data_IF_760331619557
#
_entry.id   IF_760331619557
#
_cell.length_a   1.000
_cell.length_b   1.000
_cell.length_c   1.000
_cell.angle_alpha   90.00
_cell.angle_beta   90.00
_cell.angle_gamma   90.00
#
_symmetry.space_group_name_H-M   'P 1'
#
loop_
_entity.id
_entity.type
_entity.pdbx_description
1 polymer ?
#
# COMPACT_ATOMS: atom_id res chain seq x y z
N UNK A 1 -0.29 -12.64 -9.46
CA UNK A 1 -0.28 -12.62 -11.14
C UNK A 1 -0.89 -14.08 -11.03
N UNK A 2 -1.58 -14.21 -12.64
CA UNK A 2 -2.48 -15.29 -13.15
C UNK A 2 -2.20 -15.22 -14.32
N UNK A 3 -2.19 -16.46 -15.46
CA UNK A 3 -2.09 -16.58 -16.45
C UNK A 3 -2.09 -18.11 -16.89
N UNK A 4 -2.72 -18.14 -18.40
CA UNK A 4 -2.77 -19.59 -18.82
C UNK A 4 -1.36 -20.06 -19.61
N UNK A 5 -0.93 -21.09 -19.24
CA UNK A 5 -0.13 -21.44 -20.46
C UNK A 5 -0.36 -22.53 -21.56
N UNK A 6 0.11 -22.18 -22.82
CA UNK A 6 -0.61 -22.95 -24.01
C UNK A 6 0.71 -23.35 -24.88
N UNK A 7 0.17 -24.78 -25.43
CA UNK A 7 1.22 -25.08 -25.90
C UNK A 7 0.63 -25.89 -27.76
N UNK A 8 1.42 -25.23 -28.60
CA UNK A 8 0.83 -25.31 -30.36
C UNK A 8 2.22 -26.34 -30.58
N UNK A 9 2.36 -27.31 -30.01
CA UNK A 9 3.58 -28.22 -30.41
C UNK A 9 3.01 -29.08 -32.07
N UNK A 10 2.03 -28.80 -32.28
CA UNK A 10 2.24 -29.57 -33.35
C UNK A 10 2.20 -28.72 -34.80
N UNK A 11 2.08 -27.21 -34.31
CA UNK A 11 2.41 -25.96 -35.66
C UNK A 11 4.09 -25.80 -35.47
N UNK A 12 4.51 -25.61 -34.44
CA UNK A 12 5.82 -25.29 -34.83
C UNK A 12 7.28 -27.02 -34.15
N UNK A 13 6.47 -27.85 -35.36
CA UNK A 13 7.29 -29.17 -35.35
C UNK A 13 7.73 -29.78 -33.87
N UNK A 14 7.66 -29.35 -32.63
CA UNK A 14 8.28 -29.79 -31.46
C UNK A 14 8.47 -31.56 -31.23
N UNK A 15 8.10 -32.39 -32.04
CA UNK A 15 7.97 -33.51 -32.31
C UNK A 15 9.23 -34.25 -32.37
N UNK A 16 10.08 -33.67 -32.89
CA UNK A 16 11.70 -34.39 -33.01
C UNK A 16 12.27 -34.28 -31.87
N UNK A 17 12.45 -33.22 -30.76
CA UNK A 17 12.96 -32.99 -29.91
C UNK A 17 12.85 -33.84 -28.91
N UNK A 18 11.97 -34.22 -28.28
CA UNK A 18 11.37 -35.04 -27.55
C UNK A 18 10.46 -34.34 -26.14
N UNK A 19 11.11 -33.03 -25.96
CA UNK A 19 10.54 -31.94 -25.35
C UNK A 19 9.77 -30.78 -25.62
N UNK A 20 8.49 -30.59 -25.51
CA UNK A 20 8.13 -29.44 -26.41
C UNK A 20 8.59 -27.99 -25.82
N UNK A 21 8.86 -27.41 -26.35
CA UNK A 21 9.39 -25.51 -26.13
C UNK A 21 8.62 -24.18 -26.25
N UNK A 22 7.32 -24.72 -27.37
CA UNK A 22 6.48 -23.58 -28.01
C UNK A 22 5.38 -22.97 -26.74
N UNK A 23 5.87 -23.03 -25.68
CA UNK A 23 5.12 -23.13 -24.73
C UNK A 23 4.83 -21.05 -24.33
N UNK A 24 3.36 -20.85 -24.77
CA UNK A 24 3.09 -19.96 -24.73
C UNK A 24 2.11 -19.18 -23.87
N UNK A 25 2.40 -17.79 -22.75
CA UNK A 25 2.18 -17.06 -22.12
C UNK A 25 0.78 -16.68 -22.16
N UNK A 26 -0.19 -16.53 -22.16
CA UNK A 26 -1.70 -15.97 -22.30
C UNK A 26 -2.37 -15.68 -21.24
N UNK A 27 -3.38 -14.47 -21.55
CA UNK A 27 -4.48 -13.69 -20.47
C UNK A 27 -3.71 -13.61 -19.01
N UNK A 28 -2.25 -13.21 -19.20
CA UNK A 28 -1.12 -12.99 -17.73
C UNK A 28 -1.91 -11.63 -17.29
N UNK A 29 -2.03 -11.55 -16.00
CA UNK A 29 -3.21 -10.54 -15.39
C UNK A 29 -1.84 -10.04 -14.24
N UNK A 30 -1.98 -8.96 -13.57
CA UNK A 30 -1.61 -9.01 -12.10
C UNK A 30 -2.92 -9.00 -11.00
N UNK A 31 -2.93 -9.75 -10.12
CA UNK A 31 -4.00 -10.08 -9.49
C UNK A 31 -4.25 -9.11 -8.20
N UNK A 32 -2.85 -9.04 -7.46
CA UNK A 32 -2.86 -8.29 -6.43
C UNK A 32 -1.62 -7.84 -6.46
N UNK A 33 -1.45 -6.23 -5.49
CA UNK A 33 -0.11 -5.59 -5.46
C UNK A 33 -0.43 -5.52 -4.08
N UNK A 34 1.30 -5.23 -3.75
CA UNK A 34 1.61 -4.81 -2.30
C UNK A 34 2.56 -3.30 -2.67
N UNK A 35 1.57 -2.21 -2.02
CA UNK A 35 1.88 -0.99 -1.89
C UNK A 35 2.97 -1.17 -1.26
N UNK A 36 3.18 -1.45 -0.03
CA UNK A 36 4.06 -1.74 1.09
C UNK A 36 5.51 -2.10 0.41
N UNK A 37 5.84 -3.24 -0.26
CA UNK A 37 6.54 -3.78 -1.25
C UNK A 37 6.65 -2.81 -1.88
N UNK A 38 6.43 -2.21 -2.97
CA UNK A 38 6.96 -1.10 -3.98
C UNK A 38 7.46 0.38 -3.20
N UNK A 39 7.20 0.56 -2.48
CA UNK A 39 7.59 1.69 -1.21
C UNK A 39 8.70 1.50 -0.99
N UNK A 40 8.90 0.02 -0.27
CA UNK A 40 10.25 -0.43 0.16
C UNK A 40 11.47 -0.41 -1.00
N UNK A 41 10.78 -1.18 -2.03
CA UNK A 41 11.83 -1.57 -2.98
C UNK A 41 12.52 0.07 -3.77
N UNK A 42 11.23 1.10 -4.41
CA UNK A 42 11.54 2.39 -4.42
C UNK A 42 12.54 2.89 -3.13
N UNK A 43 12.32 2.97 -1.63
CA UNK A 43 12.71 3.56 -0.88
C UNK A 43 14.44 3.17 -1.03
N UNK A 44 14.32 1.64 -1.45
CA UNK A 44 15.96 1.12 -1.25
C UNK A 44 16.79 1.93 -2.41
N UNK A 45 16.52 1.64 -3.59
CA UNK A 45 16.95 2.36 -4.73
C UNK A 45 18.08 3.46 -4.34
N UNK A 46 17.61 4.55 -3.35
CA UNK A 46 17.98 5.85 -2.89
C UNK A 46 19.38 6.07 -1.85
N UNK A 47 19.87 6.66 -1.68
CA UNK A 47 21.21 6.67 -1.62
C UNK A 47 21.23 8.38 -0.98
N UNK A 48 20.71 8.96 0.53
CA UNK A 48 20.39 7.93 1.43
C UNK A 48 18.93 7.58 1.15
N UNK A 49 19.14 6.22 1.97
CA UNK A 49 17.64 5.70 1.87
C UNK A 49 16.87 6.14 2.40
N UNK A 50 15.59 6.27 1.82
CA UNK A 50 14.36 7.18 2.39
C UNK A 50 13.90 6.62 4.11
N UNK A 51 13.52 7.92 4.75
CA UNK A 51 13.45 7.31 5.97
C UNK A 51 11.60 7.53 6.29
N UNK A 52 11.04 7.07 7.70
CA UNK A 52 9.86 6.64 7.76
C UNK A 52 8.49 8.02 7.06
N UNK A 53 8.81 9.02 7.35
CA UNK A 53 8.13 10.17 6.90
C UNK A 53 7.74 10.78 5.38
N UNK A 54 9.21 10.26 4.65
CA UNK A 54 9.36 9.93 3.52
C UNK A 54 8.17 9.12 2.36
N UNK A 55 8.69 8.14 3.31
CA UNK A 55 8.29 6.56 2.74
C UNK A 55 6.38 6.82 3.09
N UNK A 56 6.34 7.30 3.94
CA UNK A 56 4.44 7.76 4.42
C UNK A 56 4.52 8.74 2.96
N UNK A 57 4.85 9.86 2.67
CA UNK A 57 4.07 10.73 1.63
C UNK A 57 4.44 10.03 0.50
N UNK A 58 5.72 8.96 0.36
CA UNK A 58 5.55 8.28 -0.92
C UNK A 58 4.65 7.35 -1.14
N UNK A 59 3.92 6.84 -0.21
CA UNK A 59 2.88 5.67 -0.28
C UNK A 59 1.81 6.51 -0.55
N UNK A 60 1.33 7.57 -0.14
CA UNK A 60 0.13 8.52 0.05
C UNK A 60 0.59 8.96 -1.42
N UNK A 61 1.34 9.68 -2.05
CA UNK A 61 1.81 10.14 -3.38
C UNK A 61 1.16 8.68 -4.76
N UNK A 62 1.73 7.49 -4.28
CA UNK A 62 1.60 6.54 -5.61
C UNK A 62 -0.01 6.50 -5.25
N UNK A 63 -0.32 6.57 -3.97
CA UNK A 63 -1.94 5.99 -4.22
C UNK A 63 -3.09 7.00 -4.81
N UNK A 64 -2.38 8.31 -4.80
CA UNK A 64 -3.71 9.40 -4.71
C UNK A 64 -2.96 10.19 -5.95
N UNK A 65 -1.86 10.25 -6.71
CA UNK A 65 -1.40 10.51 -7.48
C UNK A 65 -1.31 9.50 -8.99
N UNK A 66 -1.14 8.40 -8.40
CA UNK A 66 -1.13 7.18 -9.44
C UNK A 66 -1.89 6.46 -9.40
N UNK A 67 -2.47 5.55 -10.88
CA UNK A 67 -3.76 4.53 -10.74
C UNK A 67 -2.73 3.43 -10.23
N UNK A 68 -1.84 3.11 -9.41
CA UNK A 68 -1.01 1.92 -9.02
C UNK A 68 -1.67 0.82 -8.27
N UNK A 69 -2.91 1.13 -7.94
CA UNK A 69 -3.92 0.45 -7.90
C UNK A 69 -4.83 -0.31 -8.62
N UNK A 70 -5.13 0.27 -9.74
CA UNK A 70 -5.60 -0.41 -11.21
C UNK A 70 -4.56 -1.28 -10.95
N UNK A 71 -4.73 -2.64 -11.80
CA UNK A 71 -3.96 -3.82 -12.10
C UNK A 71 -4.22 -4.02 -13.34
N UNK A 72 -4.80 -3.30 -13.72
CA UNK A 72 -4.76 -3.41 -15.82
C UNK A 72 -3.74 -2.28 -15.64
N UNK A 73 -4.03 -1.15 -14.92
CA UNK A 73 -2.02 -0.58 -15.37
C UNK A 73 -1.05 -0.98 -15.50
N UNK A 74 -0.47 -2.35 -14.84
CA UNK A 74 0.55 -2.93 -14.64
C UNK A 74 0.85 -3.65 -15.79
N UNK A 75 2.51 -3.11 -15.94
CA UNK A 75 2.85 -4.45 -17.40
C UNK A 75 3.57 -5.46 -17.06
N UNK A 76 3.30 -6.49 -18.11
CA UNK A 76 4.26 -8.01 -17.44
C UNK A 76 4.52 -8.09 -19.08
N UNK A 77 5.98 -7.56 -18.63
CA UNK A 77 6.86 -8.31 -19.58
C UNK A 77 7.37 -9.79 -20.08
N UNK A 78 7.22 -10.60 -21.21
CA UNK A 78 7.12 -11.91 -21.32
C UNK A 78 8.60 -12.49 -22.20
N UNK A 79 9.41 -13.15 -22.26
CA UNK A 79 10.32 -13.53 -22.77
C UNK A 79 10.84 -14.30 -23.12
N UNK A 80 11.30 -15.15 -24.35
CA UNK A 80 10.88 -16.15 -24.48
C UNK A 80 12.64 -17.43 -23.87
N UNK A 81 12.60 -17.98 -23.67
CA UNK A 81 13.37 -19.07 -22.56
C UNK A 81 13.59 -20.69 -23.28
N UNK A 82 14.71 -21.06 -22.48
CA UNK A 82 14.50 -22.66 -23.48
C UNK A 82 13.03 -23.79 -23.21
N UNK A 83 12.38 -22.94 -22.35
CA UNK A 83 10.94 -24.15 -22.45
C UNK A 83 9.39 -23.28 -23.06
N UNK A 84 10.33 -22.43 -23.20
CA UNK A 84 9.30 -21.60 -23.83
C UNK A 84 8.82 -19.97 -23.57
N UNK A 85 8.10 -19.07 -23.23
CA UNK A 85 7.85 -17.83 -22.84
C UNK A 85 7.82 -17.99 -21.46
N UNK A 86 8.70 -17.06 -21.03
CA UNK A 86 8.69 -16.87 -19.39
C UNK A 86 8.48 -15.34 -19.00
N UNK A 87 7.92 -15.05 -18.03
CA UNK A 87 7.78 -14.10 -17.19
C UNK A 87 9.17 -13.35 -16.86
N UNK A 88 9.49 -11.90 -17.54
CA UNK A 88 10.59 -11.99 -17.13
C UNK A 88 10.48 -10.60 -16.09
N UNK A 89 9.58 -9.64 -16.04
CA UNK A 89 9.34 -8.64 -15.51
C UNK A 89 7.99 -8.15 -15.16
N UNK A 90 7.32 -7.72 -14.04
CA UNK A 90 5.81 -7.03 -13.95
C UNK A 90 6.61 -5.31 -12.93
N UNK A 91 6.03 -4.42 -14.05
CA UNK A 91 6.55 -3.12 -13.81
C UNK A 91 5.13 -2.30 -14.03
N UNK A 92 5.20 -1.40 -13.18
CA UNK A 92 4.33 0.39 -13.06
C UNK A 92 4.64 1.19 -14.09
N UNK A 93 4.13 1.58 -14.90
CA UNK A 93 4.86 3.12 -15.55
C UNK A 93 5.36 3.92 -14.97
N UNK A 94 6.57 4.59 -15.31
CA UNK A 94 7.64 4.74 -14.42
C UNK A 94 7.16 6.36 -13.76
N UNK A 95 6.37 7.07 -14.73
CA UNK A 95 6.02 8.64 -14.73
C UNK A 95 5.99 8.67 -12.58
N UNK A 96 5.11 7.94 -11.97
CA UNK A 96 4.90 7.49 -10.86
C UNK A 96 6.16 7.66 -9.63
N UNK A 97 7.57 7.23 -10.30
CA UNK A 97 8.66 7.02 -10.09
C UNK A 97 9.91 8.68 -9.92
N UNK A 98 9.27 9.41 -11.29
CA UNK A 98 9.85 10.88 -11.31
C UNK A 98 9.51 11.45 -10.29
N UNK A 99 8.64 11.37 -9.05
CA UNK A 99 8.05 12.00 -7.84
C UNK A 99 8.73 12.08 -6.66
N UNK A 100 9.48 11.46 -6.53
CA UNK A 100 10.44 11.01 -5.23
C UNK A 100 11.74 12.14 -4.83
N UNK A 101 12.16 12.34 -5.95
CA UNK A 101 13.59 13.19 -6.27
C UNK A 101 13.31 15.04 -5.98
N UNK A 102 12.55 15.34 -6.36
CA UNK A 102 12.05 16.72 -6.25
C UNK A 102 11.03 17.02 -5.26
N UNK A 103 9.96 16.19 -4.96
CA UNK A 103 8.82 16.18 -4.22
C UNK A 103 8.77 15.54 -2.78
N UNK A 104 9.37 13.87 -2.89
CA UNK A 104 9.36 13.04 -1.48
C UNK A 104 10.90 13.67 -0.64
N UNK A 105 11.71 13.45 -1.29
CA UNK A 105 13.34 13.92 -0.53
C UNK A 105 13.49 15.13 0.31
N UNK A 106 12.78 16.22 0.17
CA UNK A 106 12.70 17.08 0.76
C UNK A 106 12.06 17.15 2.34
N UNK A 107 11.00 15.96 2.17
CA UNK A 107 10.00 15.73 3.04
C UNK A 107 10.60 14.96 4.23
N UNK A 108 12.02 15.47 4.58
CA UNK A 108 12.63 14.26 5.50
C UNK A 108 11.82 14.71 7.27
N UNK A 109 11.12 14.79 7.71
CA UNK A 109 10.06 15.46 8.81
C UNK A 109 8.85 15.22 8.56
N UNK A 110 7.72 14.73 9.69
CA UNK A 110 6.58 14.62 9.60
C UNK A 110 5.54 16.07 9.42
N UNK A 111 6.51 16.98 10.17
CA UNK A 111 6.52 18.62 10.19
C UNK A 111 6.06 18.61 8.63
N UNK A 112 7.19 18.30 7.85
CA UNK A 112 6.71 19.02 6.33
C UNK A 112 5.99 18.14 5.73
N UNK A 113 6.08 16.89 5.59
CA UNK A 113 5.22 16.08 5.27
C UNK A 113 4.13 15.99 5.36
N UNK A 114 3.61 15.88 6.44
CA UNK A 114 1.90 16.00 6.72
C UNK A 114 1.41 17.41 6.14
N UNK A 115 1.63 18.48 5.99
CA UNK A 115 1.09 19.30 5.32
C UNK A 115 0.88 19.25 3.68
N UNK A 116 2.08 19.18 3.38
CA UNK A 116 2.63 19.17 1.85
C UNK A 116 1.14 17.99 1.48
N UNK A 117 1.08 16.44 1.42
CA UNK A 117 0.37 15.18 1.75
C UNK A 117 -0.75 15.80 1.27
N UNK A 118 -1.43 16.65 2.71
CA UNK A 118 -2.71 16.92 2.63
C UNK A 118 -3.18 17.86 1.87
N UNK A 119 -2.63 19.03 1.39
CA UNK A 119 -2.61 19.77 0.32
C UNK A 119 -3.15 19.03 -0.92
N UNK A 120 -2.11 18.25 -0.66
CA UNK A 120 -2.05 17.09 -2.38
C UNK A 120 -3.82 16.68 -2.82
N UNK A 121 -3.94 15.82 -1.53
CA UNK A 121 -5.18 15.49 -1.54
C UNK A 121 -6.38 15.38 -1.13
N UNK A 122 -6.59 16.55 -0.75
CA UNK A 122 -7.66 17.01 -0.11
C UNK A 122 -7.19 18.82 -0.33
N UNK A 123 -7.92 19.70 -1.09
CA UNK A 123 -8.38 21.03 -1.51
C UNK A 123 -8.25 21.96 0.14
N UNK A 124 -8.45 21.41 0.85
CA UNK A 124 -8.25 21.68 2.15
C UNK A 124 -7.16 21.19 3.29
N UNK A 125 -6.58 22.61 3.82
CA UNK A 125 -5.64 22.16 5.03
C UNK A 125 -6.87 21.33 6.76
N UNK A 126 -6.73 20.40 6.72
CA UNK A 126 -7.37 20.23 8.33
C UNK A 126 -6.99 21.23 9.07
N UNK A 127 -6.97 22.24 9.63
CA UNK A 127 -7.46 23.30 10.34
C UNK A 127 -6.69 22.74 11.65
N UNK A 128 -7.32 21.92 12.29
CA UNK A 128 -7.15 21.42 13.42
C UNK A 128 -5.57 20.68 13.61
N UNK A 129 -4.79 20.02 12.09
CA UNK A 129 -3.53 19.78 12.50
C UNK A 129 -2.68 20.92 12.45
N UNK A 130 -3.06 22.29 11.86
CA UNK A 130 -1.92 23.54 11.90
C UNK A 130 -0.85 23.55 13.14
N UNK A 131 0.17 23.60 12.73
CA UNK A 131 1.70 24.13 13.93
C UNK A 131 1.23 22.99 14.88
N UNK A 132 0.89 21.43 14.39
CA UNK A 132 1.26 20.38 15.54
C UNK A 132 2.16 19.70 14.93
N UNK A 133 2.67 18.83 16.27
CA UNK A 133 3.82 18.02 16.14
C UNK A 133 3.36 16.98 15.89
N UNK A 134 4.29 16.14 15.49
CA UNK A 134 3.87 14.69 15.23
C UNK A 134 4.96 14.03 15.52
N UNK A 135 4.32 12.71 16.41
CA UNK A 135 4.78 12.13 17.02
C UNK A 135 4.49 10.15 16.15
N UNK A 136 5.42 9.89 16.05
CA UNK A 136 4.77 7.59 15.51
C UNK A 136 4.36 7.33 16.94
N UNK A 137 3.38 6.57 17.07
CA UNK A 137 2.95 5.49 18.63
C UNK A 137 2.92 4.66 17.63
N UNK A 138 2.36 3.42 19.03
CA UNK A 138 1.48 2.44 18.32
C UNK A 138 0.20 2.22 19.46
N UNK A 139 -0.76 2.32 18.95
CA UNK A 139 -2.21 2.21 19.67
C UNK A 139 -2.79 1.02 19.39
N UNK A 140 -3.71 0.50 20.07
CA UNK A 140 -4.74 -0.94 20.16
C UNK A 140 -5.70 0.18 18.62
N UNK A 141 -6.66 -0.95 17.93
CA UNK A 141 -7.33 -0.74 17.55
C UNK A 141 -8.76 -0.56 17.63
N UNK A 142 -9.10 -0.94 18.85
CA UNK A 142 -10.05 -0.45 19.62
C UNK A 142 -9.99 0.51 20.38
N UNK A 143 -9.11 1.19 20.28
CA UNK A 143 -8.57 2.14 20.82
C UNK A 143 -8.98 3.92 20.03
N UNK A 144 -9.22 3.47 18.82
CA UNK A 144 -9.45 4.49 17.88
C UNK A 144 -10.53 4.65 17.43
N UNK A 145 -10.89 6.09 17.45
CA UNK A 145 -12.29 6.32 17.68
C UNK A 145 -12.71 7.29 15.84
N UNK A 146 -13.52 6.57 15.14
CA UNK A 146 -13.64 7.30 13.55
C UNK A 146 -15.02 8.64 14.01
N UNK A 147 -14.34 9.89 13.78
CA UNK A 147 -15.47 10.78 14.00
C UNK A 147 -16.71 10.75 13.04
N UNK A 148 -16.77 10.77 11.71
CA UNK A 148 -17.64 10.37 11.05
C UNK A 148 -18.49 9.28 10.59
N UNK A 149 -19.30 8.68 11.04
CA UNK A 149 -19.79 7.63 10.77
C UNK A 149 -20.40 7.56 8.89
N UNK A 150 -20.94 8.59 8.57
CA UNK A 150 -21.44 8.55 7.09
C UNK A 150 -20.15 8.69 6.34
N UNK A 151 -18.78 9.21 6.85
CA UNK A 151 -17.75 9.44 6.12
C UNK A 151 -17.20 7.56 5.67
N UNK A 152 -17.66 7.22 6.76
CA UNK A 152 -17.29 5.41 6.97
C UNK A 152 -18.01 4.77 5.87
N UNK A 153 -19.25 4.75 6.21
CA UNK A 153 -20.15 4.17 4.81
C UNK A 153 -20.07 4.12 3.43
N UNK A 154 -19.73 6.11 3.07
CA UNK A 154 -19.54 6.75 2.23
C UNK A 154 -17.80 6.27 1.66
N UNK A 155 -17.13 5.48 2.55
CA UNK A 155 -15.87 4.93 1.79
C UNK A 155 -16.20 3.82 0.38
N UNK A 156 -16.61 4.18 -0.48
CA UNK A 156 -16.28 3.14 -1.97
C UNK A 156 -15.89 2.08 -1.62
N UNK A 157 -16.69 0.58 -1.14
CA UNK A 157 -16.85 -0.03 -0.84
C UNK A 157 -15.14 -1.04 -1.54
N UNK A 158 -15.09 -0.67 -2.93
CA UNK A 158 -14.11 -1.35 -3.52
C UNK A 158 -12.55 -0.76 -3.09
N UNK A 159 -12.26 0.39 -2.26
CA UNK A 159 -10.97 0.74 -1.72
C UNK A 159 -10.97 0.06 -0.18
N UNK A 160 -11.83 -0.41 0.32
CA UNK A 160 -11.54 -0.88 1.93
C UNK A 160 -10.92 -2.25 1.13
N UNK A 161 -11.78 -3.28 0.35
CA UNK A 161 -10.59 -4.58 0.16
C UNK A 161 -9.63 -4.56 -0.21
N UNK A 162 -9.50 -3.41 -1.28
CA UNK A 162 -8.04 -3.35 -1.33
C UNK A 162 -6.66 -3.07 0.08
N UNK A 163 -7.58 -1.94 0.85
CA UNK A 163 -6.25 -2.10 2.10
C UNK A 163 -6.91 -3.13 3.05
N UNK A 164 -7.38 -4.46 3.21
CA UNK A 164 -7.76 -5.32 3.79
C UNK A 164 -6.76 -6.20 3.25
N UNK A 165 -7.12 -6.46 2.01
CA UNK A 165 -5.83 -7.35 1.12
C UNK A 165 -4.31 -6.68 1.12
N UNK A 166 -4.52 -5.35 1.31
CA UNK A 166 -2.65 -4.93 1.40
C UNK A 166 -2.29 -5.35 2.84
N UNK A 167 -3.08 -5.45 3.98
CA UNK A 167 -2.73 -5.79 5.13
C UNK A 167 -2.87 -7.24 5.73
N UNK A 168 -3.48 -7.78 4.89
CA UNK A 168 -3.29 -9.36 4.93
C UNK A 168 -2.10 -10.13 4.33
N UNK A 169 -2.07 -9.63 3.04
CA UNK A 169 -0.33 -9.95 2.17
C UNK A 169 0.66 -9.32 2.80
N UNK A 170 0.21 -8.03 3.77
CA UNK A 170 2.01 -7.85 4.09
C UNK A 170 2.09 -8.64 5.36
N UNK A 171 0.65 -8.69 6.08
CA UNK A 171 1.12 -10.04 7.42
C UNK A 171 1.78 -11.43 6.67
N UNK A 172 1.08 -12.06 5.68
CA UNK A 172 1.50 -13.14 5.05
C UNK A 172 3.14 -13.46 4.36
N UNK A 173 3.36 -11.94 3.74
CA UNK A 173 4.28 -12.12 3.06
C UNK A 173 5.88 -11.29 4.10
N UNK A 174 4.87 -10.85 5.51
CA UNK A 174 6.26 -10.36 6.53
C UNK A 174 6.59 -9.04 6.02
N UNK A 175 5.45 -8.17 5.36
CA UNK A 175 5.54 -7.22 5.19
C UNK A 175 5.15 -5.60 5.94
N UNK A 176 5.47 -5.75 6.91
CA UNK A 176 4.86 -4.37 7.93
C UNK A 176 5.20 -2.88 7.29
N UNK A 177 4.61 -1.72 7.03
CA UNK A 177 4.94 -0.69 6.67
C UNK A 177 5.60 -0.10 7.89
N UNK A 178 6.76 -0.05 7.03
CA UNK A 178 7.52 0.64 8.31
C UNK A 178 7.40 2.17 8.62
N UNK A 179 6.19 2.79 8.08
CA UNK A 179 5.53 3.88 7.93
C UNK A 179 4.13 4.10 8.88
N UNK A 180 3.51 5.09 9.48
CA UNK A 180 1.95 5.63 10.18
C UNK A 180 1.68 4.83 9.18
N UNK A 181 0.23 4.23 9.66
CA UNK A 181 -1.20 4.13 9.05
C UNK A 181 -2.36 5.43 8.88
N UNK A 182 -2.20 6.14 9.39
CA UNK A 182 -2.70 7.62 10.03
C UNK A 182 -2.48 8.78 10.98
N UNK A 183 -3.42 9.83 10.71
CA UNK A 183 -3.00 11.04 11.93
C UNK A 183 -4.27 10.40 12.57
N UNK A 184 -4.23 10.99 14.01
CA UNK A 184 -4.64 11.07 14.94
C UNK A 184 -4.36 12.21 16.25
N UNK A 185 -5.25 12.58 17.08
CA UNK A 185 -5.34 13.18 17.98
C UNK A 185 -5.64 12.44 19.25
N UNK A 186 -5.06 12.40 20.42
CA UNK A 186 -5.48 12.33 21.39
C UNK A 186 -6.92 12.05 22.57
N UNK A 187 -8.08 11.75 22.45
CA UNK A 187 -9.28 12.28 23.43
C UNK A 187 -9.51 11.36 24.53
N UNK A 188 -8.94 11.68 25.27
CA UNK A 188 -8.97 10.45 26.68
C UNK A 188 -8.19 10.91 27.89
N UNK A 189 -8.51 9.58 28.75
CA UNK A 189 -7.56 10.27 30.15
C UNK A 189 -6.25 9.31 29.89
N UNK A 190 -5.35 9.97 30.81
CA UNK A 190 -4.04 9.07 30.56
C UNK A 190 -4.40 7.31 31.04
N UNK A 191 -5.52 6.97 31.58
CA UNK A 191 -5.17 5.58 31.67
C UNK A 191 -6.76 4.64 31.15
N UNK A 192 -7.40 5.83 29.79
CA UNK A 192 -8.10 5.13 29.09
C UNK A 192 -8.14 6.06 27.84
N UNK A 193 -7.15 6.26 27.23
CA UNK A 193 -6.60 6.77 26.22
C UNK A 193 -7.32 6.33 24.74
N UNK A 194 -8.15 7.16 24.27
CA UNK A 194 -8.73 7.32 22.55
C UNK A 194 -7.94 7.97 21.76
N UNK A 195 -8.05 7.78 20.51
CA UNK A 195 -7.41 8.17 19.65
C UNK A 195 -8.56 8.36 18.53
N UNK A 196 -8.51 9.92 17.94
CA UNK A 196 -9.94 10.35 17.04
C UNK A 196 -8.76 10.39 16.45
N UNK A 197 -9.42 9.62 15.12
CA UNK A 197 -8.90 9.39 13.64
C UNK A 197 -9.19 10.78 12.41
N UNK A 198 -8.29 11.71 12.22
CA UNK A 198 -8.05 12.47 11.09
C UNK A 198 -7.69 12.26 9.93
N UNK A 199 -6.66 11.54 9.61
CA UNK A 199 -6.57 10.95 8.53
C UNK A 199 -6.00 9.41 8.39
N UNK A 200 -6.24 8.92 7.47
CA UNK A 200 -6.09 7.52 7.06
C UNK A 200 -7.00 6.75 7.36
N UNK A 201 -8.52 7.12 7.82
CA UNK A 201 -9.68 6.21 7.39
C UNK A 201 -10.05 5.16 7.05
N UNK A 202 -9.63 4.67 5.75
CA UNK A 202 -9.52 3.33 5.23
C UNK A 202 -8.45 2.49 5.91
N UNK A 203 -7.22 2.78 5.67
CA UNK A 203 -6.06 2.37 6.03
C UNK A 203 -6.41 1.50 7.97
N UNK A 204 -6.47 2.37 8.51
CA UNK A 204 -7.05 2.19 9.80
C UNK A 204 -8.54 1.61 9.97
N UNK A 205 -9.06 1.81 9.30
CA UNK A 205 -10.58 0.93 9.59
C UNK A 205 -10.25 -0.39 9.07
N UNK A 206 -9.36 -0.73 7.80
CA UNK A 206 -9.43 -2.21 7.00
C UNK A 206 -8.25 -2.96 8.28
N UNK A 207 -7.72 -1.89 8.96
CA UNK A 207 -6.93 -2.87 10.33
C UNK A 207 -7.66 -2.98 11.30
N UNK A 208 -8.68 -2.83 11.60
CA UNK A 208 -9.67 -2.85 12.52
C UNK A 208 -10.79 -3.91 11.89
N UNK A 209 -11.21 -3.92 10.87
CA UNK A 209 -11.81 -4.95 10.32
C UNK A 209 -11.02 -6.39 10.25
N UNK A 210 -10.01 -6.52 10.27
CA UNK A 210 -9.09 -7.84 9.70
C UNK A 210 -8.64 -8.01 11.49
N UNK A 211 -9.24 -7.65 12.83
CA UNK A 211 -9.72 -8.11 14.10
C UNK A 211 -11.15 -9.04 13.99
N UNK A 212 -12.15 -8.56 13.27
CA UNK A 212 -13.21 -9.27 13.16
C UNK A 212 -13.43 -10.47 12.15
N UNK A 213 -12.27 -10.76 11.39
CA UNK A 213 -12.53 -11.62 10.36
C UNK A 213 -12.25 -12.68 10.33
N UNK A 214 -11.63 -13.40 11.90
CA UNK A 214 -11.57 -14.40 12.31
C UNK A 214 -10.00 -15.40 11.71
N UNK A 215 -8.96 -14.69 11.93
CA UNK A 215 -7.89 -15.47 11.61
C UNK A 215 -6.58 -15.19 13.14
N UNK A 216 -6.99 -14.44 13.89
CA UNK A 216 -6.46 -14.26 15.29
C UNK A 216 -7.19 -14.24 16.25
N UNK A 217 -7.45 -15.36 16.81
CA UNK A 217 -8.24 -15.99 17.89
C UNK A 217 -8.13 -14.77 19.16
N UNK A 218 -10.11 -14.64 19.46
CA UNK A 218 -10.18 -13.60 20.14
C UNK A 218 -9.55 -13.00 21.17
N UNK A 219 -9.60 -11.62 21.42
CA UNK A 219 -8.87 -10.95 22.85
C UNK A 219 -7.82 -9.93 22.74
N UNK A 220 -7.10 -9.68 21.18
CA UNK A 220 -6.35 -9.03 21.08
C UNK A 220 -6.33 -7.99 19.93
N UNK A 221 -6.57 -6.71 20.63
CA UNK A 221 -6.87 -5.57 19.36
C UNK A 221 -5.16 -5.53 18.83
N UNK A 222 -5.50 -5.66 17.56
CA UNK A 222 -4.31 -5.03 16.64
C UNK A 222 -3.43 -4.29 16.73
N UNK A 223 -2.51 -4.16 17.46
CA UNK A 223 -1.74 -2.97 17.14
C UNK A 223 -1.20 -2.09 15.97
N UNK A 224 -1.06 -0.87 15.71
CA UNK A 224 -1.33 -0.14 14.90
C UNK A 224 -0.47 1.25 14.81
N UNK A 225 0.60 1.14 14.24
CA UNK A 225 1.00 2.29 13.84
C UNK A 225 1.01 3.93 13.53
N UNK A 226 0.41 4.75 14.36
CA UNK A 226 0.18 5.52 13.97
C UNK A 226 0.86 7.24 14.24
N UNK A 227 0.30 8.21 13.47
CA UNK A 227 1.10 9.98 13.65
C UNK A 227 0.22 10.59 15.15
N UNK A 228 1.12 10.72 16.47
CA UNK A 228 0.07 11.14 16.90
C UNK A 228 0.30 13.20 16.63
N UNK A 229 -0.79 13.72 16.67
CA UNK A 229 -0.61 15.35 16.74
C UNK A 229 -0.67 15.83 17.91
N UNK A 230 -0.09 16.68 18.26
CA UNK A 230 -0.03 17.40 19.92
C UNK A 230 0.12 18.98 19.37
#
# INVERSE_FOLDING_TARGET
>A
MDYDYEYNCELEGCYEDYCCRCGQIVNASVTKVCIDKVVEDIANEYSPKLNPAQKYVLERLLVHTTNILDLADWDISVTNSYYGEEIDSVSFPSEAVGLTHRTVIPLDTYEKAVPFYLKAENSFELDILKGKKFKEIQVKSDQLVFGNKGHLESLTEGRLDLYEQRLQLGNVHGYTPTYPLGIVTQEGTKKDPKYRVWDGYHRLSAAKNLVRLDKYKSDSALKVKVLLAY
#
